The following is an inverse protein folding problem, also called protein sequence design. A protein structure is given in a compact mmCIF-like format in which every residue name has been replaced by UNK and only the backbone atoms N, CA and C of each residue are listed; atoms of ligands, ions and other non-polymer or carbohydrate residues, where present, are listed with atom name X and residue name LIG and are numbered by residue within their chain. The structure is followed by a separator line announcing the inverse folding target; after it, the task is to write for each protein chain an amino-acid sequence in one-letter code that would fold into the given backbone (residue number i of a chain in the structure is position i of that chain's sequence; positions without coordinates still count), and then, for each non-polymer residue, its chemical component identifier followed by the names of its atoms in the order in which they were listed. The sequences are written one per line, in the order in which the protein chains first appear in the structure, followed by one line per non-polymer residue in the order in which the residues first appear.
data_IF_667195711545
#
_entry.id   IF_667195711545
#
_cell.length_a   1.000
_cell.length_b   1.000
_cell.length_c   1.000
_cell.angle_alpha   90.00
_cell.angle_beta   90.00
_cell.angle_gamma   90.00
#
_symmetry.space_group_name_H-M   'P 1'
#
loop_
_entity.id
_entity.type
_entity.pdbx_description
1 polymer ?
#
# COMPACT_ATOMS: atom_id res chain seq x y z
N UNK A 1 -28.71 14.13 28.25
CA UNK A 1 -27.31 12.88 27.74
C UNK A 1 -27.35 12.02 26.63
N UNK A 2 -28.86 11.77 26.47
CA UNK A 2 -28.78 10.85 25.45
C UNK A 2 -28.29 11.21 23.85
N UNK A 3 -29.33 12.90 23.54
CA UNK A 3 -29.31 13.10 22.51
C UNK A 3 -27.67 13.77 22.11
N UNK A 4 -27.01 13.71 23.48
CA UNK A 4 -25.28 13.86 22.41
C UNK A 4 -24.84 12.88 22.55
N UNK A 5 -25.10 11.53 22.95
CA UNK A 5 -24.70 10.44 22.22
C UNK A 5 -25.36 10.01 20.79
N UNK A 6 -26.49 10.60 20.58
CA UNK A 6 -27.03 9.91 19.24
C UNK A 6 -26.41 11.07 18.05
N UNK A 7 -26.25 11.78 18.57
CA UNK A 7 -25.26 12.96 17.68
C UNK A 7 -23.74 12.62 17.14
N UNK A 8 -23.09 11.66 18.41
CA UNK A 8 -21.75 11.07 18.22
C UNK A 8 -21.25 10.51 17.52
N UNK A 9 -22.91 9.19 17.61
CA UNK A 9 -23.08 7.64 16.70
C UNK A 9 -23.13 8.88 14.93
N UNK A 10 -24.31 9.42 14.64
CA UNK A 10 -23.80 10.16 13.75
C UNK A 10 -22.85 10.57 13.20
N UNK A 11 -22.41 11.37 13.45
CA UNK A 11 -20.71 11.95 13.07
C UNK A 11 -19.86 11.09 13.02
N UNK A 12 -19.61 9.61 13.50
CA UNK A 12 -18.49 8.39 13.23
C UNK A 12 -19.22 7.93 12.13
N UNK A 13 -20.27 7.88 11.66
CA UNK A 13 -20.80 7.03 10.51
C UNK A 13 -20.32 7.38 9.23
N UNK A 14 -20.72 9.39 9.80
CA UNK A 14 -20.70 10.12 8.04
C UNK A 14 -18.96 10.01 7.68
N UNK A 15 -18.35 9.84 8.44
CA UNK A 15 -16.65 9.73 8.43
C UNK A 15 -16.19 8.21 7.71
N UNK A 16 -16.72 7.60 7.25
CA UNK A 16 -16.04 6.60 6.46
C UNK A 16 -15.78 7.13 5.31
N UNK A 17 -14.34 7.11 5.12
CA UNK A 17 -14.06 7.37 4.01
C UNK A 17 -14.24 6.29 2.67
N UNK A 18 -14.69 6.63 1.65
CA UNK A 18 -15.22 5.16 0.60
C UNK A 18 -13.65 5.04 -0.13
N UNK A 19 -13.85 3.65 -0.21
CA UNK A 19 -12.54 2.94 -0.93
C UNK A 19 -12.51 3.64 -2.36
N UNK A 20 -10.74 3.93 -2.02
CA UNK A 20 -10.41 4.38 -3.39
C UNK A 20 -9.33 3.50 -4.15
N UNK A 21 -9.77 3.24 -5.16
CA UNK A 21 -8.89 2.73 -5.82
C UNK A 21 -7.55 3.24 -7.01
N UNK A 22 -6.50 3.18 -6.77
CA UNK A 22 -5.71 3.77 -7.52
C UNK A 22 -4.55 2.78 -8.15
N UNK A 23 -3.96 3.10 -8.55
CA UNK A 23 -3.39 2.17 -9.57
C UNK A 23 -1.86 2.48 -8.38
N UNK A 24 -1.49 0.77 -8.86
CA UNK A 24 -0.01 0.90 -7.94
C UNK A 24 0.81 -0.20 -8.70
N UNK A 25 0.79 0.12 -9.76
CA UNK A 25 1.45 -0.97 -10.97
C UNK A 25 2.71 -0.78 -11.57
N UNK A 26 3.28 0.87 -10.61
CA UNK A 26 4.53 1.73 -11.26
C UNK A 26 5.35 1.48 -10.50
N UNK A 27 6.77 1.68 -10.84
CA UNK A 27 7.93 1.56 -9.92
C UNK A 27 8.53 0.79 -9.39
N UNK A 28 7.89 -0.30 -9.40
CA UNK A 28 8.61 -1.63 -8.50
C UNK A 28 10.21 -2.14 -8.86
N UNK A 29 10.71 -2.82 -7.89
CA UNK A 29 11.98 -2.88 -7.77
C UNK A 29 12.12 -4.39 -8.14
N UNK A 30 12.35 -5.04 -9.33
CA UNK A 30 12.75 -6.34 -9.21
C UNK A 30 14.40 -7.15 -9.68
N UNK A 31 14.30 -7.88 -8.32
CA UNK A 31 15.70 -8.72 -8.30
C UNK A 31 15.56 -9.89 -8.88
N UNK A 32 15.92 -10.86 -9.64
CA UNK A 32 15.69 -12.04 -9.80
C UNK A 32 17.35 -12.97 -8.93
N UNK A 33 16.57 -13.48 -8.06
CA UNK A 33 17.70 -13.92 -7.07
C UNK A 33 17.33 -14.61 -6.12
N UNK A 34 18.03 -15.10 -4.82
CA UNK A 34 18.12 -15.23 -3.57
C UNK A 34 18.49 -13.94 -2.65
N UNK A 35 17.71 -13.11 -2.02
CA UNK A 35 18.05 -11.91 -1.21
C UNK A 35 17.73 -12.29 0.27
N UNK A 36 18.45 -12.75 1.13
CA UNK A 36 17.37 -13.27 2.42
C UNK A 36 17.37 -12.09 3.47
N UNK A 37 18.06 -10.79 3.19
CA UNK A 37 18.04 -9.45 3.54
C UNK A 37 16.83 -8.57 2.53
N UNK A 38 16.59 -9.18 1.80
CA UNK A 38 15.82 -8.06 0.91
C UNK A 38 14.27 -7.47 1.36
N UNK A 39 13.97 -8.23 2.77
CA UNK A 39 12.94 -7.54 3.35
C UNK A 39 13.05 -6.42 3.77
N UNK A 40 14.64 -6.24 4.53
CA UNK A 40 14.85 -5.04 5.27
C UNK A 40 14.88 -3.43 4.85
N UNK A 41 13.84 -2.61 5.36
CA UNK A 41 13.53 -1.36 4.47
C UNK A 41 15.10 -0.69 4.18
N UNK A 42 16.12 -0.99 4.83
CA UNK A 42 17.38 -0.24 4.30
C UNK A 42 18.27 -1.15 3.24
N UNK A 43 17.98 -2.40 2.78
CA UNK A 43 18.30 -2.97 2.03
C UNK A 43 18.52 -2.34 0.63
N UNK A 44 19.97 -2.44 0.09
CA UNK A 44 20.61 -1.66 -1.22
C UNK A 44 19.86 -2.49 -2.49
N UNK A 45 18.28 -2.02 -2.98
CA UNK A 45 18.34 -2.62 -4.12
C UNK A 45 18.65 -1.58 -5.32
N UNK A 46 19.86 -0.73 -5.37
CA UNK A 46 19.81 0.01 -6.39
C UNK A 46 20.07 -0.70 -7.90
N UNK A 47 21.01 -1.77 -7.50
CA UNK A 47 21.05 -2.54 -8.58
C UNK A 47 19.96 -3.51 -9.17
N UNK A 48 18.89 -3.36 -8.89
CA UNK A 48 17.50 -4.42 -9.09
C UNK A 48 17.02 -3.16 -10.34
N UNK A 49 16.26 -4.40 -11.50
CA UNK A 49 14.95 -3.60 -12.62
C UNK A 49 14.18 -2.54 -11.99
N UNK A 50 14.35 -1.76 -12.41
CA UNK A 50 12.59 -1.02 -12.13
C UNK A 50 11.74 -1.40 -12.94
N UNK A 51 10.34 -2.21 -12.86
CA UNK A 51 9.62 -2.44 -13.65
C UNK A 51 8.07 -2.11 -13.33
N UNK A 52 7.19 -1.68 -13.83
CA UNK A 52 5.73 -1.81 -13.83
C UNK A 52 5.30 -2.82 -13.83
N UNK A 53 4.18 -3.50 -13.43
CA UNK A 53 2.94 -4.58 -13.10
C UNK A 53 1.59 -4.12 -13.89
N UNK A 54 1.64 -5.68 -14.78
CA UNK A 54 2.01 -6.73 -14.74
C UNK A 54 3.35 -6.92 -15.25
N UNK A 55 4.28 -7.80 -14.44
CA UNK A 55 5.52 -8.25 -15.44
C UNK A 55 5.72 -9.66 -15.12
N UNK A 56 6.40 -10.13 -16.22
CA UNK A 56 6.43 -11.40 -16.35
C UNK A 56 8.17 -11.73 -15.92
N UNK A 57 8.54 -12.63 -14.96
CA UNK A 57 9.71 -13.22 -14.57
C UNK A 57 10.79 -13.59 -15.78
N UNK A 58 9.96 -13.43 -16.95
CA UNK A 58 10.95 -14.30 -17.94
C UNK A 58 12.56 -13.54 -18.50
#
# INVERSE_FOLDING_TARGET
MKLKIYLIVFVMTAMSSARTNIDFDFEWCFGRGDFATAMIPVFDDSEWKVVNLPHDWS
#
